data_IF_534761066225
#
_entry.id   IF_534761066225
#
_cell.length_a   1.000
_cell.length_b   1.000
_cell.length_c   1.000
_cell.angle_alpha   90.00
_cell.angle_beta   90.00
_cell.angle_gamma   90.00
#
_symmetry.space_group_name_H-M   'P 1'
#
loop_
_entity.id
_entity.type
_entity.pdbx_description
1 polymer ?
#
# COMPACT_ATOMS: atom_id res chain seq x y z
N UNK A 1 -16.46 64.09 -14.99
CA UNK A 1 -15.68 63.17 -13.78
C UNK A 1 -15.91 62.02 -14.79
N UNK A 2 -14.56 61.21 -15.70
CA UNK A 2 -13.34 60.29 -14.38
C UNK A 2 -14.25 59.45 -13.86
N UNK A 3 -13.70 58.25 -14.38
CA UNK A 3 -13.16 57.00 -14.18
C UNK A 3 -14.48 56.48 -13.17
N UNK A 4 -14.50 54.93 -14.09
CA UNK A 4 -15.22 53.86 -12.83
C UNK A 4 -15.80 53.12 -14.30
N UNK A 5 -14.96 52.49 -15.09
CA UNK A 5 -15.57 51.11 -15.93
C UNK A 5 -14.07 50.23 -16.30
N UNK A 6 -13.13 50.32 -14.89
CA UNK A 6 -12.09 49.16 -14.99
C UNK A 6 -12.26 48.62 -14.02
N UNK A 7 -11.92 46.93 -14.52
CA UNK A 7 -12.18 46.08 -13.74
C UNK A 7 -13.45 45.23 -13.14
N UNK A 8 -14.03 44.76 -14.48
CA UNK A 8 -14.31 43.47 -14.46
C UNK A 8 -13.35 42.69 -15.78
N UNK A 9 -13.18 41.45 -15.53
CA UNK A 9 -11.83 40.57 -15.76
C UNK A 9 -10.91 41.05 -15.01
N UNK A 10 -11.03 40.67 -13.90
CA UNK A 10 -9.76 39.91 -12.89
C UNK A 10 -10.11 38.32 -13.36
N UNK A 11 -9.45 37.83 -14.06
CA UNK A 11 -9.15 36.33 -14.19
C UNK A 11 -9.51 35.58 -13.20
N UNK A 12 -10.57 34.18 -13.48
CA UNK A 12 -10.80 33.28 -12.81
C UNK A 12 -9.60 32.52 -13.56
N UNK A 13 -8.57 32.74 -13.09
CA UNK A 13 -7.29 31.30 -13.36
C UNK A 13 -7.55 30.29 -12.52
N UNK A 14 -8.28 29.50 -12.77
CA UNK A 14 -8.28 28.17 -11.69
C UNK A 14 -7.44 27.03 -12.50
N UNK A 15 -6.34 27.32 -11.30
CA UNK A 15 -5.19 25.99 -11.39
C UNK A 15 -6.04 24.90 -11.30
N UNK A 16 -6.34 24.50 -12.11
CA UNK A 16 -6.44 22.82 -12.35
C UNK A 16 -5.15 22.04 -12.08
N UNK A 17 -4.89 21.78 -10.67
CA UNK A 17 -3.48 20.83 -10.07
C UNK A 17 -4.11 19.89 -10.51
N UNK A 18 -3.81 19.30 -11.38
CA UNK A 18 -4.04 17.72 -11.60
C UNK A 18 -3.06 17.30 -11.17
N UNK A 19 -3.47 16.43 -9.96
CA UNK A 19 -2.68 15.60 -9.31
C UNK A 19 -2.68 14.38 -10.63
N UNK A 20 -1.72 14.77 -11.52
CA UNK A 20 -1.17 13.39 -12.07
C UNK A 20 -0.46 12.34 -10.67
N UNK A 21 -1.70 11.43 -10.56
CA UNK A 21 -1.26 10.63 -9.90
C UNK A 21 -0.49 9.59 -10.06
N UNK A 22 0.68 9.50 -10.99
CA UNK A 22 1.48 8.50 -11.18
C UNK A 22 1.49 7.13 -10.64
N UNK A 23 0.44 6.35 -11.14
CA UNK A 23 0.22 4.66 -11.55
C UNK A 23 2.03 4.64 -11.65
N UNK A 24 2.79 4.14 -10.97
CA UNK A 24 3.75 3.75 -11.27
C UNK A 24 3.58 2.61 -11.63
N UNK A 25 3.49 2.05 -12.62
CA UNK A 25 3.64 0.64 -13.79
C UNK A 25 4.73 0.22 -13.42
N UNK A 26 4.73 -1.25 -13.25
CA UNK A 26 5.81 -1.99 -12.88
C UNK A 26 6.87 -1.90 -13.69
N UNK A 27 8.30 -1.37 -13.25
CA UNK A 27 9.45 -0.88 -14.35
C UNK A 27 9.33 -1.21 -15.48
N UNK A 28 9.09 -2.78 -15.88
CA UNK A 28 9.51 -4.27 -17.21
C UNK A 28 8.15 -4.30 -17.75
N UNK A 29 6.85 -3.57 -16.92
CA UNK A 29 5.43 -3.70 -17.41
C UNK A 29 5.52 -3.78 -18.86
N UNK A 30 5.95 -2.91 -19.67
CA UNK A 30 5.46 -2.42 -21.04
C UNK A 30 6.34 -3.79 -22.07
N UNK A 31 7.52 -3.77 -21.05
CA UNK A 31 8.45 -4.29 -21.88
C UNK A 31 8.10 -6.10 -21.59
N UNK A 32 7.92 -6.24 -20.75
CA UNK A 32 6.81 -7.73 -20.10
C UNK A 32 5.83 -7.78 -21.28
N UNK A 33 4.82 -7.39 -21.59
CA UNK A 33 3.46 -7.50 -22.15
C UNK A 33 4.08 -7.67 -23.76
N UNK A 34 4.98 -7.06 -24.23
CA UNK A 34 5.68 -7.18 -25.70
C UNK A 34 6.80 -8.34 -25.77
N UNK A 35 7.39 -8.97 -24.71
CA UNK A 35 8.69 -9.88 -25.08
C UNK A 35 7.95 -11.05 -24.39
N UNK A 36 7.46 -11.01 -23.23
CA UNK A 36 7.23 -12.51 -22.61
C UNK A 36 5.76 -12.45 -22.05
N UNK A 37 4.56 -12.30 -22.65
CA UNK A 37 3.18 -11.81 -22.46
C UNK A 37 2.67 -13.09 -21.55
N UNK A 38 2.93 -14.17 -21.54
CA UNK A 38 2.60 -15.05 -20.57
C UNK A 38 3.62 -15.93 -19.79
N UNK A 39 4.58 -15.27 -19.58
CA UNK A 39 5.67 -15.53 -18.23
C UNK A 39 5.13 -14.64 -17.35
N UNK A 40 5.22 -14.91 -15.94
CA UNK A 40 5.16 -14.36 -14.89
C UNK A 40 6.25 -15.25 -13.42
N UNK A 41 6.42 -13.98 -12.78
CA UNK A 41 7.39 -14.18 -12.22
C UNK A 41 9.16 -15.13 -11.86
N UNK A 42 9.42 -15.77 -11.44
CA UNK A 42 10.90 -16.16 -12.23
C UNK A 42 11.02 -16.64 -13.64
N UNK A 43 10.19 -17.08 -14.21
CA UNK A 43 9.90 -17.27 -15.63
C UNK A 43 9.68 -15.95 -16.48
N UNK A 44 9.42 -14.83 -15.94
CA UNK A 44 9.46 -13.63 -16.31
C UNK A 44 10.49 -13.00 -16.46
N UNK A 45 11.44 -13.15 -15.69
CA UNK A 45 12.79 -12.87 -15.50
C UNK A 45 13.34 -13.55 -16.05
N UNK A 46 13.80 -14.94 -16.42
CA UNK A 46 14.70 -15.51 -17.24
C UNK A 46 14.04 -14.93 -18.55
N UNK A 47 12.48 -14.77 -19.10
CA UNK A 47 12.60 -14.08 -20.54
C UNK A 47 13.19 -13.25 -20.76
N UNK A 48 13.07 -11.97 -19.89
CA UNK A 48 13.47 -10.71 -20.23
C UNK A 48 14.90 -10.57 -20.29
N UNK A 49 15.94 -11.38 -19.09
CA UNK A 49 17.19 -11.73 -19.56
C UNK A 49 17.75 -12.23 -21.06
N UNK A 50 16.96 -12.90 -21.28
CA UNK A 50 17.15 -13.78 -22.76
C UNK A 50 16.59 -13.27 -23.96
N UNK A 51 17.08 -12.56 -24.75
CA UNK A 51 16.25 -11.71 -25.90
C UNK A 51 16.38 -13.00 -26.90
N UNK A 52 16.75 -14.00 -27.02
CA UNK A 52 16.57 -15.12 -27.61
C UNK A 52 14.88 -15.79 -27.47
N UNK A 53 14.51 -15.42 -26.11
CA UNK A 53 12.95 -15.91 -26.10
C UNK A 53 12.14 -15.04 -25.89
N UNK A 54 12.41 -13.74 -26.26
CA UNK A 54 11.56 -12.74 -26.65
C UNK A 54 10.64 -12.73 -28.11
N UNK A 55 9.25 -12.71 -27.50
CA UNK A 55 8.09 -13.03 -28.45
C UNK A 55 8.28 -12.05 -29.57
N UNK A 56 9.01 -10.86 -28.90
CA UNK A 56 8.35 -9.23 -29.60
C UNK A 56 9.89 -8.61 -29.82
N UNK A 57 10.62 -8.37 -30.71
CA UNK A 57 11.74 -7.69 -30.79
C UNK A 57 11.58 -6.54 -30.00
N UNK A 58 11.83 -6.54 -28.90
CA UNK A 58 11.60 -5.23 -27.40
C UNK A 58 12.93 -4.78 -26.85
N UNK A 59 13.06 -3.68 -26.94
CA UNK A 59 13.83 -2.83 -25.92
C UNK A 59 14.28 -2.87 -24.49
N UNK A 60 14.63 -3.42 -24.03
CA UNK A 60 14.40 -3.18 -22.54
C UNK A 60 15.26 -1.72 -22.00
N UNK A 61 14.11 -1.22 -21.07
CA UNK A 61 14.39 -0.12 -20.70
C UNK A 61 15.30 0.03 -19.92
N UNK A 62 16.44 1.02 -19.34
CA UNK A 62 17.33 1.18 -18.41
C UNK A 62 16.65 0.80 -16.89
N UNK A 63 15.39 1.53 -16.44
CA UNK A 63 14.85 1.18 -15.26
C UNK A 63 14.11 0.21 -15.20
N UNK A 64 13.35 -0.88 -16.17
CA UNK A 64 13.53 -2.61 -16.36
C UNK A 64 15.30 -3.28 -16.08
N UNK A 65 15.94 -2.55 -16.67
CA UNK A 65 17.21 -3.06 -16.53
C UNK A 65 17.53 -2.99 -15.26
N UNK A 66 17.66 -1.71 -14.47
CA UNK A 66 17.75 -1.77 -12.85
C UNK A 66 17.06 -2.54 -12.51
N UNK A 67 15.99 -2.85 -12.63
CA UNK A 67 15.27 -3.82 -11.46
C UNK A 67 15.32 -5.08 -12.00
N UNK A 68 15.98 -5.65 -13.00
CA UNK A 68 16.36 -7.13 -13.72
C UNK A 68 17.85 -7.03 -12.41
N UNK A 69 18.50 -6.58 -12.88
CA UNK A 69 19.92 -6.22 -11.66
C UNK A 69 19.93 -6.66 -10.55
N UNK A 70 18.64 -5.22 -9.85
CA UNK A 70 18.25 -5.63 -8.26
C UNK A 70 17.98 -7.06 -7.88
N UNK A 71 17.03 -7.50 -8.80
CA UNK A 71 16.42 -9.09 -8.63
C UNK A 71 17.44 -10.09 -8.90
N UNK A 72 18.70 -9.88 -9.60
CA UNK A 72 19.92 -10.83 -9.67
C UNK A 72 20.40 -10.43 -8.44
N UNK A 73 20.85 -9.51 -7.50
CA UNK A 73 21.51 -9.04 -6.71
C UNK A 73 21.00 -9.99 -5.34
N UNK A 74 19.32 -9.95 -5.35
CA UNK A 74 18.76 -9.97 -4.36
C UNK A 74 17.79 -11.60 -4.74
N UNK A 75 18.87 -12.32 -5.29
CA UNK A 75 17.78 -13.65 -5.71
C UNK A 75 17.93 -14.24 -4.60
N UNK A 76 18.94 -14.62 -3.46
CA UNK A 76 18.68 -15.34 -2.49
C UNK A 76 17.75 -14.88 -1.49
N UNK A 77 17.19 -13.59 -1.31
CA UNK A 77 16.34 -13.37 -0.14
C UNK A 77 15.20 -13.23 -0.92
N UNK A 78 14.77 -13.24 -2.37
CA UNK A 78 14.12 -13.27 -2.90
C UNK A 78 13.17 -14.69 -3.34
N UNK A 79 13.80 -15.56 -3.37
CA UNK A 79 13.53 -17.07 -3.67
C UNK A 79 13.80 -18.05 -2.21
N UNK A 80 13.87 -17.14 -0.78
CA UNK A 80 13.70 -17.55 0.39
C UNK A 80 13.30 -17.21 1.40
N UNK A 81 12.52 -18.00 2.37
CA UNK A 81 12.01 -16.38 3.31
C UNK A 81 11.05 -16.43 3.31
N UNK A 82 11.03 -14.94 3.98
CA UNK A 82 9.41 -13.97 3.73
C UNK A 82 9.33 -13.61 2.66
N UNK A 83 10.19 -13.22 1.58
CA UNK A 83 9.74 -12.81 0.40
C UNK A 83 9.93 -14.02 -0.76
N UNK A 84 9.87 -15.32 -0.66
CA UNK A 84 10.08 -16.24 -0.88
C UNK A 84 8.94 -15.91 -2.19
N UNK A 85 8.45 -16.11 -3.27
CA UNK A 85 8.16 -16.20 -4.69
C UNK A 85 7.46 -14.64 -5.13
N UNK A 86 7.58 -13.49 -4.46
CA UNK A 86 7.46 -12.09 -4.86
C UNK A 86 8.85 -11.75 -5.61
N UNK A 87 9.60 -12.73 -6.09
CA UNK A 87 10.59 -12.42 -7.45
C UNK A 87 9.81 -11.80 -8.26
N UNK A 88 10.16 -10.76 -9.55
CA UNK A 88 9.73 -10.02 -10.38
C UNK A 88 8.30 -9.73 -10.11
N UNK A 89 7.94 -9.65 -9.08
CA UNK A 89 6.67 -8.98 -8.63
C UNK A 89 6.55 -7.49 -8.48
N UNK A 90 5.41 -6.59 -8.25
CA UNK A 90 5.57 -5.65 -7.41
C UNK A 90 5.82 -5.34 -6.22
N UNK A 91 5.47 -6.21 -5.22
CA UNK A 91 5.71 -6.78 -4.05
C UNK A 91 7.30 -6.77 -3.82
N UNK A 92 8.15 -7.08 -5.03
CA UNK A 92 9.47 -7.81 -4.55
C UNK A 92 10.29 -6.39 -3.43
N UNK A 93 10.14 -5.04 -4.23
CA UNK A 93 10.70 -4.04 -3.72
C UNK A 93 10.17 -3.75 -2.60
N UNK A 94 8.81 -3.86 -2.14
CA UNK A 94 8.17 -4.11 -0.64
C UNK A 94 8.43 -4.86 0.22
N UNK A 95 8.69 -6.15 -0.57
CA UNK A 95 9.22 -6.98 0.52
C UNK A 95 10.80 -6.68 0.87
N UNK A 96 11.64 -6.44 0.17
CA UNK A 96 12.64 -6.10 0.64
C UNK A 96 13.13 -4.57 1.24
N UNK A 97 12.35 -3.96 1.42
CA UNK A 97 12.61 -2.96 2.09
C UNK A 97 11.35 -2.80 2.97
N UNK A 98 10.45 -3.36 3.16
CA UNK A 98 9.27 -3.29 4.48
C UNK A 98 9.34 -4.40 5.46
N UNK A 99 9.15 -5.29 4.97
CA UNK A 99 8.79 -6.41 5.07
C UNK A 99 10.08 -7.39 5.66
N UNK A 100 11.28 -7.46 4.71
CA UNK A 100 12.78 -8.29 6.02
C UNK A 100 13.22 -6.92 6.39
N UNK A 101 14.00 -7.50 7.55
CA UNK A 101 14.59 -6.99 8.30
C UNK A 101 16.17 -6.45 7.54
N UNK A 102 16.75 -5.21 7.29
CA UNK A 102 17.68 -4.92 6.58
C UNK A 102 19.41 -6.00 6.99
N UNK A 103 19.03 -6.54 8.42
CA UNK A 103 20.01 -7.39 8.61
C UNK A 103 20.11 -8.51 8.52
N UNK A 104 19.33 -8.93 7.49
CA UNK A 104 18.97 -10.23 7.01
C UNK A 104 18.64 -9.93 5.39
N UNK A 105 18.99 -9.27 4.87
CA UNK A 105 19.52 -9.23 3.40
C UNK A 105 20.96 -9.45 3.24
N UNK A 106 21.54 -9.98 2.31
CA UNK A 106 22.72 -9.67 1.62
C UNK A 106 23.43 -8.44 1.17
N UNK A 107 24.28 -8.86 1.46
CA UNK A 107 25.22 -7.50 1.48
C UNK A 107 25.42 -6.81 -0.26
N UNK A 108 25.26 -7.62 -1.01
CA UNK A 108 24.90 -7.36 -2.06
C UNK A 108 23.19 -6.58 -2.76
N UNK A 109 22.57 -7.34 -2.29
CA UNK A 109 20.89 -6.53 -2.23
C UNK A 109 21.41 -5.44 -1.23
N UNK A 110 21.61 -5.01 -0.21
CA UNK A 110 21.78 -3.86 0.24
C UNK A 110 21.99 -2.53 -0.50
N UNK A 111 23.50 -2.96 -1.05
CA UNK A 111 23.96 -2.20 -2.20
C UNK A 111 23.22 -2.04 -2.93
N UNK A 112 22.49 -2.82 -3.69
CA UNK A 112 21.87 -2.84 -4.70
C UNK A 112 20.01 -1.40 -4.48
N UNK A 113 19.26 -1.67 -3.62
CA UNK A 113 18.54 -1.12 -3.22
C UNK A 113 19.29 0.13 -2.51
N UNK A 114 17.94 1.26 -3.14
CA UNK A 114 17.77 2.97 -3.67
C UNK A 114 17.65 2.94 -1.95
N UNK A 115 18.77 3.81 -1.67
CA UNK A 115 19.41 4.39 -0.59
C UNK A 115 17.93 5.28 0.41
N UNK A 116 17.07 4.70 1.28
CA UNK A 116 16.59 5.15 1.81
C UNK A 116 16.45 6.66 2.22
N UNK A 117 16.16 7.21 1.62
CA UNK A 117 15.73 8.92 1.98
C UNK A 117 15.06 8.88 3.44
N UNK A 118 15.93 8.94 4.19
CA UNK A 118 15.54 9.19 5.84
C UNK A 118 14.14 10.06 6.04
N UNK A 119 12.64 9.14 5.70
CA UNK A 119 11.68 10.23 6.16
C UNK A 119 11.80 11.11 6.85
N UNK A 120 12.25 12.53 6.53
CA UNK A 120 12.43 13.50 7.34
C UNK A 120 10.76 13.38 7.91
N UNK A 121 11.27 13.16 9.52
CA UNK A 121 10.15 13.15 10.79
C UNK A 121 9.15 14.45 10.36
N UNK A 122 7.75 13.61 9.86
CA UNK A 122 7.10 14.72 9.47
C UNK A 122 6.43 15.59 10.96
N UNK A 123 7.15 16.27 11.34
CA UNK A 123 6.59 17.64 11.98
C UNK A 123 4.57 17.62 11.87
N UNK A 124 4.37 17.18 12.33
CA UNK A 124 2.71 17.63 12.43
C UNK A 124 2.41 18.70 12.93
N UNK A 125 1.91 19.38 12.63
CA UNK A 125 1.56 20.54 13.07
C UNK A 125 0.71 21.06 14.52
N UNK A 126 0.54 22.04 15.30
CA UNK A 126 -0.53 21.26 16.39
C UNK A 126 -1.92 21.30 15.94
N UNK A 127 -2.53 21.76 15.26
CA UNK A 127 -3.66 21.55 14.59
C UNK A 127 -4.29 20.36 14.35
N UNK A 128 -3.11 19.75 12.99
CA UNK A 128 -3.02 18.40 12.74
C UNK A 128 -3.37 17.75 14.42
N UNK A 129 -2.16 17.68 14.72
CA UNK A 129 -1.88 16.92 16.51
C UNK A 129 -3.56 17.48 17.40
N UNK A 130 -4.17 18.23 17.20
CA UNK A 130 -5.13 18.22 18.18
C UNK A 130 -6.64 17.60 17.05
N UNK A 131 -6.67 18.01 16.28
CA UNK A 131 -7.68 16.86 15.11
C UNK A 131 -7.47 15.23 15.24
N UNK A 132 -6.19 14.91 16.02
CA UNK A 132 -5.96 13.46 15.91
C UNK A 132 -6.26 12.92 17.10
N UNK A 133 -6.09 14.30 17.88
CA UNK A 133 -6.47 13.60 19.66
C UNK A 133 -7.90 13.47 19.44
N UNK A 134 -8.34 14.51 19.19
CA UNK A 134 -10.19 14.78 18.61
C UNK A 134 -10.93 13.51 18.43
N UNK A 135 -10.09 12.72 17.25
CA UNK A 135 -10.76 12.18 16.88
C UNK A 135 -10.92 10.29 17.62
N UNK A 136 -9.39 10.39 18.22
CA UNK A 136 -8.83 9.15 18.96
C UNK A 136 -9.96 9.09 20.12
N UNK A 137 -10.36 10.54 20.74
CA UNK A 137 -11.29 10.66 21.92
C UNK A 137 -12.45 10.06 21.63
N UNK A 138 -13.16 10.78 20.37
CA UNK A 138 -14.68 10.50 19.65
C UNK A 138 -14.48 8.76 19.65
N UNK A 139 -13.72 8.30 19.21
CA UNK A 139 -13.35 6.42 18.51
C UNK A 139 -13.48 6.17 20.03
N UNK A 140 -12.83 6.32 21.33
CA UNK A 140 -12.86 5.85 22.51
C UNK A 140 -14.05 5.91 23.29
N UNK A 141 -14.81 6.92 23.28
CA UNK A 141 -16.05 7.17 23.55
C UNK A 141 -17.49 6.48 22.97
N UNK A 142 -17.18 5.82 21.54
CA UNK A 142 -18.06 5.27 20.78
C UNK A 142 -18.10 3.63 21.27
N UNK A 143 -16.64 3.48 21.55
CA UNK A 143 -15.98 2.14 21.62
C UNK A 143 -16.55 1.33 22.88
N UNK A 144 -16.62 2.96 24.39
CA UNK A 144 -17.26 2.40 25.28
C UNK A 144 -18.85 2.50 25.25
N UNK A 145 -19.57 3.40 24.56
CA UNK A 145 -20.93 3.12 24.35
C UNK A 145 -21.08 2.42 23.61
N UNK A 146 -20.62 1.34 22.54
CA UNK A 146 -20.90 0.22 21.74
C UNK A 146 -20.56 -0.90 23.32
N UNK A 147 -19.48 -0.91 23.84
CA UNK A 147 -19.40 -2.23 24.91
C UNK A 147 -20.36 -2.09 26.18
N UNK A 148 -21.18 -0.95 26.47
CA UNK A 148 -21.96 -0.66 27.38
C UNK A 148 -23.32 -1.31 26.93
N UNK A 149 -24.00 -0.86 25.50
CA UNK A 149 -25.11 -1.20 24.79
C UNK A 149 -24.49 -3.03 24.69
N UNK A 150 -23.91 -3.52 24.31
CA UNK A 150 -23.70 -5.24 24.28
C UNK A 150 -23.74 -5.64 25.55
N UNK A 151 -23.21 -5.17 26.22
CA UNK A 151 -22.94 -5.91 27.96
C UNK A 151 -24.98 -5.85 28.67
N UNK A 152 -25.34 -4.85 28.43
CA UNK A 152 -26.87 -4.42 28.57
C UNK A 152 -28.22 -5.34 27.64
N UNK A 153 -27.47 -6.00 26.83
CA UNK A 153 -28.36 -6.69 25.79
C UNK A 153 -27.72 -8.13 25.92
N UNK A 154 -26.63 -8.35 26.63
CA UNK A 154 -26.06 -9.74 26.95
C UNK A 154 -26.99 -9.63 28.45
N UNK A 155 -26.96 -8.82 29.20
CA UNK A 155 -27.87 -9.04 30.45
C UNK A 155 -29.28 -9.30 30.60
N UNK A 156 -30.17 -8.23 29.20
CA UNK A 156 -31.27 -8.31 28.83
C UNK A 156 -31.77 -10.10 27.92
N UNK A 157 -31.02 -10.69 27.32
CA UNK A 157 -31.09 -12.19 26.55
C UNK A 157 -30.84 -13.26 27.78
N UNK A 158 -29.73 -13.10 28.95
CA UNK A 158 -29.78 -13.92 29.79
C UNK A 158 -31.26 -13.86 30.69
N UNK A 159 -31.73 -12.73 30.90
CA UNK A 159 -33.08 -12.64 31.65
C UNK A 159 -33.90 -13.61 30.67
N UNK A 160 -34.48 -13.54 29.67
CA UNK A 160 -35.10 -13.41 29.04
C UNK A 160 -34.95 -15.22 28.72
N UNK A 161 -33.56 -16.22 28.44
CA UNK A 161 -33.61 -17.11 28.27
C UNK A 161 -34.15 -18.13 30.07
N UNK A 162 -33.88 -17.28 31.24
CA UNK A 162 -33.88 -18.29 32.25
C UNK A 162 -35.73 -17.53 32.65
N UNK A 163 -36.43 -16.81 32.12
CA UNK A 163 -37.36 -16.78 32.14
C UNK A 163 -38.54 -18.35 31.29
N UNK A 164 -38.47 -17.88 30.19
CA UNK A 164 -38.39 -18.79 29.66
C UNK A 164 -38.18 -20.30 30.02
N UNK A 165 -37.25 -20.57 30.57
CA UNK A 165 -37.14 -21.97 31.17
C UNK A 165 -38.19 -22.25 32.46
N UNK A 166 -38.10 -21.01 33.26
CA UNK A 166 -39.09 -21.89 34.32
C UNK A 166 -40.43 -21.50 33.94
N UNK A 167 -41.22 -20.78 33.13
CA UNK A 167 -42.33 -20.76 32.56
C UNK A 167 -42.41 -22.59 31.45
N UNK A 168 -41.72 -22.93 31.05
CA UNK A 168 -42.19 -24.63 30.88
C UNK A 168 -41.70 -25.37 31.83
N UNK A 169 -41.08 -25.30 32.76
CA UNK A 169 -41.10 -25.87 34.26
C UNK A 169 -42.35 -26.27 34.83
N UNK A 170 -43.33 -24.88 34.47
CA UNK A 170 -44.53 -24.90 35.14
C UNK A 170 -45.74 -25.84 34.63
N UNK A 171 -45.52 -26.24 33.57
CA UNK A 171 -46.31 -26.97 32.18
C UNK A 171 -46.17 -28.53 32.01
N UNK A 172 -45.20 -28.80 33.07
CA UNK A 172 -44.92 -30.17 33.53
C UNK A 172 -45.23 -30.74 34.70
#
# INVERSE_FOLDING_TARGET
EKTRVAAMWLARLVVVVSLVVGVESHPCDPEAASACPFDGGAALGACLLDKGKHEAPTEISAECQSFLDLHAKCESNLSSGTCSGTAYTDDAILCLTQWLNKADLTEECKAALPEEKKAEERVLDDDARRKRDQRKRARAKAAEEVRKLNEKNEAAAKKTATKKKKSKRSDL
#
